data_IF_973344744488
#
_entry.id   IF_973344744488
#
_cell.length_a   1.000
_cell.length_b   1.000
_cell.length_c   1.000
_cell.angle_alpha   90.00
_cell.angle_beta   90.00
_cell.angle_gamma   90.00
#
_symmetry.space_group_name_H-M   'P 1'
#
loop_
_entity.id
_entity.type
_entity.pdbx_description
1 polymer ?
#
# COMPACT_ATOMS: atom_id res chain seq x y z
N UNK A 1 -18.08 -1.12 11.58
CA UNK A 1 -16.76 -0.83 10.80
C UNK A 1 -16.04 -2.08 10.16
N UNK A 2 -15.58 -2.44 8.78
CA UNK A 2 -14.75 -3.38 8.33
C UNK A 2 -13.36 -2.67 8.35
N UNK A 3 -12.37 -3.20 9.37
CA UNK A 3 -10.93 -3.41 8.85
C UNK A 3 -10.27 -4.06 7.94
N UNK A 4 -9.87 -3.44 7.19
CA UNK A 4 -8.85 -4.33 5.93
C UNK A 4 -7.12 -3.78 6.30
N UNK A 5 -6.36 -4.54 6.82
CA UNK A 5 -5.01 -4.72 7.25
C UNK A 5 -4.08 -4.99 6.00
N UNK A 6 -3.74 -4.58 5.18
CA UNK A 6 -2.11 -4.89 4.28
C UNK A 6 -1.37 -4.85 6.04
N UNK A 7 -0.99 -6.49 5.39
CA UNK A 7 -0.08 -6.87 6.47
C UNK A 7 1.58 -6.91 6.47
N UNK A 8 1.61 -6.80 4.87
CA UNK A 8 2.89 -7.42 4.46
C UNK A 8 3.94 -6.26 5.13
N UNK A 9 3.97 -5.11 5.31
CA UNK A 9 4.98 -3.61 6.12
C UNK A 9 4.89 -3.99 7.41
N UNK A 10 3.85 -4.39 7.98
CA UNK A 10 4.14 -4.91 9.28
C UNK A 10 4.91 -6.09 9.75
N UNK A 11 4.44 -7.16 9.09
CA UNK A 11 5.54 -8.27 9.22
C UNK A 11 6.59 -7.66 8.56
N UNK A 12 7.14 -7.23 7.66
CA UNK A 12 8.20 -7.01 7.10
C UNK A 12 8.95 -5.98 8.47
N UNK A 13 8.08 -4.84 8.94
CA UNK A 13 8.74 -4.54 10.15
C UNK A 13 9.42 -5.09 11.38
N UNK A 14 7.94 -5.94 11.25
CA UNK A 14 8.33 -6.74 12.61
C UNK A 14 9.30 -7.67 12.97
N UNK A 15 10.18 -7.89 11.69
CA UNK A 15 11.04 -8.70 11.96
C UNK A 15 12.99 -8.37 12.26
N UNK A 16 12.74 -6.33 12.35
CA UNK A 16 13.46 -5.44 12.80
C UNK A 16 13.58 -5.37 14.19
N UNK A 17 14.78 -5.36 14.65
CA UNK A 17 15.47 -4.80 16.19
C UNK A 17 16.41 -3.45 16.10
N UNK A 18 16.16 -2.81 17.15
CA UNK A 18 17.04 -2.30 17.07
C UNK A 18 18.51 -2.63 17.56
N UNK A 19 19.88 -2.09 16.82
CA UNK A 19 21.00 -3.29 16.84
C UNK A 19 21.47 -2.44 18.28
N UNK A 20 21.57 -3.50 19.27
CA UNK A 20 22.51 -3.61 20.49
C UNK A 20 24.16 -3.36 20.51
N UNK A 21 24.45 -3.87 19.62
CA UNK A 21 26.22 -3.65 19.00
C UNK A 21 26.39 -4.05 17.83
N UNK A 22 27.51 -3.54 17.24
CA UNK A 22 27.89 -3.80 15.73
C UNK A 22 27.94 -4.95 14.78
N UNK A 23 27.87 -5.91 15.33
CA UNK A 23 27.74 -7.27 15.79
C UNK A 23 26.48 -7.90 15.43
N UNK A 24 25.70 -7.25 16.02
CA UNK A 24 23.87 -7.83 15.86
C UNK A 24 23.52 -7.78 14.63
N UNK A 25 22.98 -9.05 14.63
CA UNK A 25 22.13 -8.69 12.80
C UNK A 25 21.00 -7.59 13.14
N UNK A 26 19.96 -7.24 13.87
CA UNK A 26 19.34 -6.15 13.55
C UNK A 26 18.15 -6.75 13.23
N UNK A 27 18.00 -8.02 13.52
CA UNK A 27 17.03 -9.32 13.43
C UNK A 27 16.17 -9.67 14.91
N UNK A 28 15.10 -9.59 14.77
CA UNK A 28 14.40 -10.24 15.99
C UNK A 28 14.43 -12.01 15.81
N UNK A 29 14.38 -12.52 16.91
CA UNK A 29 14.20 -14.24 16.34
C UNK A 29 12.79 -14.10 16.51
N UNK A 30 12.32 -15.20 15.77
CA UNK A 30 10.75 -15.64 14.89
C UNK A 30 9.61 -15.86 16.20
N UNK A 31 10.15 -15.52 17.58
CA UNK A 31 9.08 -15.30 19.08
C UNK A 31 8.90 -13.94 18.87
N UNK A 32 10.09 -13.32 18.65
CA UNK A 32 10.08 -11.99 18.92
C UNK A 32 9.48 -11.29 18.23
N UNK A 33 9.85 -11.42 17.15
CA UNK A 33 8.89 -11.15 16.09
C UNK A 33 7.51 -11.14 15.66
N UNK A 34 6.82 -12.30 16.31
CA UNK A 34 5.84 -12.72 16.24
C UNK A 34 4.97 -11.80 17.40
N UNK A 35 5.50 -12.17 18.30
CA UNK A 35 4.59 -10.62 19.54
C UNK A 35 4.71 -9.72 19.48
N UNK A 36 5.74 -9.13 18.60
CA UNK A 36 6.12 -7.82 18.07
C UNK A 36 5.28 -7.16 16.85
N UNK A 37 4.44 -8.16 16.20
CA UNK A 37 3.32 -8.41 15.29
C UNK A 37 2.13 -7.87 15.74
N UNK A 38 2.09 -8.77 16.65
CA UNK A 38 0.80 -9.06 17.23
C UNK A 38 0.29 -7.76 18.39
N UNK A 39 1.80 -7.47 19.00
CA UNK A 39 1.41 -6.10 19.89
C UNK A 39 0.83 -4.95 18.70
N UNK A 40 1.60 -4.90 17.78
CA UNK A 40 1.49 -3.68 17.21
C UNK A 40 0.15 -3.91 16.33
N UNK A 41 -0.29 -4.96 15.73
CA UNK A 41 -1.93 -5.08 15.35
C UNK A 41 -3.13 -4.78 16.23
N UNK A 42 -2.76 -5.19 17.60
CA UNK A 42 -3.48 -4.85 18.63
C UNK A 42 -3.87 -3.95 18.93
N UNK A 43 -2.32 -2.95 18.84
CA UNK A 43 -2.81 -1.76 19.02
C UNK A 43 -3.48 -0.64 18.12
N UNK A 44 -3.10 -1.38 17.05
CA UNK A 44 -3.83 -0.31 15.74
C UNK A 44 -5.18 -0.55 15.93
N UNK A 45 -6.05 -2.08 16.48
CA UNK A 45 -7.13 -2.59 16.32
C UNK A 45 -8.20 -1.51 17.81
N UNK A 46 -7.31 -1.69 18.62
CA UNK A 46 -6.99 -0.79 19.94
C UNK A 46 -7.54 0.60 19.61
N UNK A 47 -6.91 1.30 18.92
CA UNK A 47 -6.48 2.74 18.79
C UNK A 47 -7.91 3.15 17.61
N UNK A 48 -8.12 1.99 16.51
CA UNK A 48 -9.36 2.00 15.80
C UNK A 48 -10.47 2.14 16.49
N UNK A 49 -11.08 1.32 17.70
CA UNK A 49 -11.98 1.12 18.80
C UNK A 49 -12.52 2.11 19.41
N UNK A 50 -10.97 3.70 19.41
CA UNK A 50 -11.59 4.39 20.17
C UNK A 50 -12.48 5.34 19.64
N UNK A 51 -12.69 5.25 17.96
CA UNK A 51 -13.17 6.35 16.82
C UNK A 51 -14.46 5.26 16.60
N UNK A 52 -14.78 4.25 16.74
CA UNK A 52 -15.20 3.26 15.79
C UNK A 52 -15.77 1.91 16.46
N UNK A 53 -16.89 1.51 15.99
CA UNK A 53 -17.21 -0.04 16.06
C UNK A 53 -16.91 -1.34 15.35
N UNK A 54 -15.56 -1.71 15.39
CA UNK A 54 -15.15 -2.66 14.78
C UNK A 54 -16.08 -4.06 14.69
N UNK A 55 -16.87 -4.20 13.24
CA UNK A 55 -17.56 -5.72 13.40
C UNK A 55 -16.38 -6.60 12.69
N UNK A 56 -15.58 -5.95 11.99
CA UNK A 56 -14.94 -7.17 11.46
C UNK A 56 -13.75 -6.63 10.76
N UNK A 57 -12.26 -7.71 11.25
CA UNK A 57 -11.17 -7.63 10.80
C UNK A 57 -10.45 -8.03 9.86
N UNK A 58 -9.91 -8.23 8.71
CA UNK A 58 -9.80 -8.87 7.08
C UNK A 58 -8.55 -8.67 7.25
N UNK A 59 -6.77 -9.53 7.22
CA UNK A 59 -5.79 -9.67 7.29
C UNK A 59 -5.11 -10.29 5.68
N UNK A 60 -4.28 -9.10 4.89
CA UNK A 60 -3.88 -9.52 3.62
C UNK A 60 -2.61 -9.87 3.84
N UNK A 61 -1.98 -10.56 3.46
CA UNK A 61 -0.70 -11.28 3.71
C UNK A 61 0.14 -11.52 2.74
N UNK A 62 1.36 -11.56 2.18
CA UNK A 62 2.25 -12.61 1.25
C UNK A 62 1.76 -13.04 0.20
N UNK A 63 1.35 -11.96 -0.78
CA UNK A 63 1.04 -12.32 -2.32
C UNK A 63 2.33 -13.13 -2.77
N UNK A 64 1.43 -13.99 -3.63
CA UNK A 64 2.42 -14.96 -4.63
C UNK A 64 2.47 -14.37 -6.17
N UNK A 65 3.57 -14.33 -6.87
CA UNK A 65 3.85 -13.84 -8.21
C UNK A 65 3.22 -12.47 -8.53
N UNK A 66 3.61 -11.70 -9.72
CA UNK A 66 2.89 -10.74 -9.66
C UNK A 66 3.20 -10.41 -11.18
N UNK A 67 2.05 -10.28 -12.24
CA UNK A 67 1.99 -10.44 -13.61
C UNK A 67 2.54 -9.09 -13.63
N UNK A 68 2.82 -7.79 -13.11
CA UNK A 68 3.87 -6.73 -13.73
C UNK A 68 5.03 -6.83 -14.01
N UNK A 69 5.68 -8.14 -13.32
CA UNK A 69 6.55 -8.26 -14.02
C UNK A 69 6.93 -8.97 -14.88
N UNK A 70 5.68 -9.99 -15.69
CA UNK A 70 5.51 -10.57 -16.96
C UNK A 70 5.85 -9.46 -17.88
N UNK A 71 4.74 -8.06 -17.57
CA UNK A 71 5.02 -7.42 -18.61
C UNK A 71 5.83 -5.79 -18.50
N UNK A 72 7.09 -6.07 -17.75
CA UNK A 72 7.83 -5.02 -17.24
C UNK A 72 8.95 -5.47 -16.62
N UNK A 73 9.92 -5.91 -17.50
CA UNK A 73 11.32 -6.61 -16.80
C UNK A 73 11.86 -5.80 -15.38
N UNK A 74 12.04 -4.32 -16.18
CA UNK A 74 12.30 -3.39 -14.67
C UNK A 74 11.69 -3.40 -13.52
N UNK A 75 10.12 -3.55 -13.58
CA UNK A 75 9.33 -3.60 -12.39
C UNK A 75 10.07 -3.75 -11.14
N UNK A 76 10.76 -3.27 -10.36
CA UNK A 76 10.54 -3.48 -8.71
C UNK A 76 12.26 -3.76 -8.82
N UNK A 77 12.43 -3.84 -10.07
CA UNK A 77 14.36 -4.87 -9.92
C UNK A 77 15.33 -4.06 -9.47
N UNK A 78 15.35 -2.31 -8.78
CA UNK A 78 15.71 -2.00 -7.59
C UNK A 78 15.81 -2.45 -6.56
N UNK A 79 14.80 -3.67 -6.33
CA UNK A 79 14.32 -4.56 -5.00
C UNK A 79 15.53 -5.95 -4.81
N UNK A 80 16.49 -6.13 -5.64
CA UNK A 80 16.58 -7.25 -6.34
C UNK A 80 18.13 -7.96 -5.07
N UNK A 81 18.62 -6.70 -5.11
CA UNK A 81 19.84 -6.44 -3.88
C UNK A 81 19.57 -6.16 -2.58
N UNK A 82 17.92 -5.99 -1.99
CA UNK A 82 17.85 -5.77 -0.44
C UNK A 82 17.60 -7.16 -0.12
N UNK A 83 17.83 -6.87 0.69
CA UNK A 83 18.18 -8.03 2.17
C UNK A 83 17.17 -8.26 2.38
N UNK A 84 16.98 -9.60 2.47
CA UNK A 84 15.81 -9.91 3.03
C UNK A 84 15.72 -10.39 4.61
N UNK A 85 15.08 -10.49 5.31
CA UNK A 85 15.23 -10.86 6.89
C UNK A 85 14.84 -12.21 6.61
N UNK A 86 15.67 -12.98 7.66
CA UNK A 86 16.04 -14.25 7.80
C UNK A 86 14.46 -15.30 7.53
N UNK A 87 13.66 -14.55 9.21
CA UNK A 87 12.74 -14.98 9.30
C UNK A 87 11.30 -14.75 8.90
N UNK A 88 11.50 -13.71 7.55
CA UNK A 88 10.45 -13.03 6.84
C UNK A 88 9.53 -14.57 6.79
N UNK A 89 9.80 -15.30 6.18
CA UNK A 89 9.01 -16.30 5.19
C UNK A 89 8.51 -16.97 6.48
N UNK A 90 8.73 -17.29 7.68
CA UNK A 90 8.58 -17.95 8.59
C UNK A 90 6.94 -17.24 9.86
N UNK A 91 7.82 -15.79 9.55
CA UNK A 91 6.26 -14.66 10.25
C UNK A 91 5.48 -14.70 9.30
N UNK A 92 5.57 -14.44 7.95
CA UNK A 92 4.26 -14.80 6.48
C UNK A 92 3.38 -15.68 7.34
N UNK A 93 4.16 -16.86 7.50
CA UNK A 93 3.46 -18.16 7.51
C UNK A 93 2.62 -18.00 8.73
N UNK A 94 3.25 -17.82 10.07
CA UNK A 94 2.62 -17.56 11.37
C UNK A 94 1.37 -17.09 10.85
N UNK A 95 1.44 -15.31 10.32
CA UNK A 95 0.80 -14.39 10.26
C UNK A 95 -0.90 -14.97 9.24
N UNK A 96 -0.73 -15.41 8.24
CA UNK A 96 -1.75 -16.15 7.72
C UNK A 96 -2.10 -17.25 8.16
N UNK A 97 -1.92 -18.41 9.25
CA UNK A 97 -2.19 -19.03 10.32
C UNK A 97 -3.38 -18.50 11.05
N UNK A 98 -2.30 -17.65 11.78
CA UNK A 98 -2.81 -17.50 13.00
C UNK A 98 -4.39 -16.46 12.68
N UNK A 99 -4.43 -14.95 11.58
CA UNK A 99 -4.88 -14.67 11.29
C UNK A 99 -5.65 -14.08 10.26
N UNK A 100 -5.83 -15.88 9.65
CA UNK A 100 -6.68 -16.51 8.42
C UNK A 100 -6.34 -15.53 7.00
N UNK A 101 -5.25 -14.61 7.39
CA UNK A 101 -4.90 -13.92 5.95
C UNK A 101 -5.22 -14.16 4.81
N UNK A 102 -5.79 -13.29 3.85
CA UNK A 102 -5.80 -13.59 2.97
C UNK A 102 -4.58 -13.08 1.89
N UNK A 103 -4.54 -14.37 0.29
CA UNK A 103 -3.53 -14.01 -0.28
C UNK A 103 -3.82 -13.57 -1.72
N UNK A 104 -2.89 -12.71 -1.96
CA UNK A 104 -3.23 -12.89 -3.46
C UNK A 104 -1.86 -13.68 -4.98
N UNK A 105 -2.84 -14.30 -5.50
CA UNK A 105 -2.25 -14.95 -6.71
C UNK A 105 -1.84 -14.28 -8.07
N UNK A 106 -0.79 -14.22 -8.61
CA UNK A 106 -0.62 -13.51 -9.89
C UNK A 106 -0.78 -11.59 -9.41
N UNK A 107 -1.01 -11.01 -8.38
CA UNK A 107 -1.41 -9.95 -7.93
C UNK A 107 -0.83 -9.70 -6.67
N UNK A 108 -0.37 -8.55 -6.71
CA UNK A 108 0.08 -7.59 -5.24
C UNK A 108 -1.06 -7.34 -4.41
N UNK A 109 -0.70 -7.38 -2.68
CA UNK A 109 -1.19 -7.62 -1.84
C UNK A 109 -2.32 -6.21 -1.72
N UNK A 110 -1.83 -5.25 -2.06
CA UNK A 110 -2.55 -3.76 -2.17
C UNK A 110 -3.79 -3.76 -3.14
N UNK A 111 -3.55 -4.98 -4.74
CA UNK A 111 -4.22 -5.02 -5.49
C UNK A 111 -5.35 -5.81 -4.87
N UNK A 112 -5.36 -7.07 -3.85
CA UNK A 112 -6.36 -7.66 -3.21
C UNK A 112 -7.29 -6.75 -2.61
N UNK A 113 -6.36 -6.40 -1.78
CA UNK A 113 -6.85 -4.81 -0.86
C UNK A 113 -7.80 -4.48 -1.50
N UNK A 114 -7.39 -3.51 -2.43
CA UNK A 114 -8.53 -2.74 -3.17
C UNK A 114 -9.32 -3.51 -3.91
N UNK A 115 -8.96 -4.67 -4.34
CA UNK A 115 -10.91 -5.43 -4.77
C UNK A 115 -11.36 -5.95 -3.38
N UNK A 116 -11.23 -6.40 -2.62
CA UNK A 116 -11.92 -6.33 -1.57
C UNK A 116 -12.39 -5.45 -0.91
N UNK A 117 -11.77 -4.02 -0.85
CA UNK A 117 -12.12 -2.73 -0.68
C UNK A 117 -13.59 -2.43 -1.23
N UNK A 118 -13.35 -2.42 -2.63
CA UNK A 118 -14.69 -2.07 -3.69
C UNK A 118 -15.65 -2.92 -3.06
N UNK A 119 -15.76 -4.46 -3.01
CA UNK A 119 -16.83 -5.05 -3.26
C UNK A 119 -17.24 -4.79 -2.05
N UNK A 120 -16.91 -4.61 -1.01
CA UNK A 120 -17.06 -4.15 0.43
C UNK A 120 -17.88 -2.76 0.75
N UNK A 121 -17.63 -1.75 -0.11
CA UNK A 121 -17.82 -0.49 -0.45
C UNK A 121 -19.14 -0.63 -1.20
N UNK A 122 -19.22 -1.46 -2.17
CA UNK A 122 -20.20 -1.60 -3.26
C UNK A 122 -21.48 -1.95 -2.00
N UNK A 123 -21.50 -3.15 -0.98
CA UNK A 123 -22.39 -3.82 -0.33
C UNK A 123 -22.65 -2.83 0.58
N UNK A 124 -21.60 -2.39 1.51
CA UNK A 124 -21.46 -1.63 2.97
C UNK A 124 -21.85 0.13 3.09
N UNK A 125 -21.15 0.71 2.01
CA UNK A 125 -20.72 1.93 1.97
C UNK A 125 -19.65 2.10 1.97
N UNK A 126 -19.06 2.95 1.92
CA UNK A 126 -17.90 3.89 1.33
C UNK A 126 -17.03 4.19 3.15
N UNK A 127 -18.13 5.03 4.08
CA UNK A 127 -17.89 5.05 5.20
C UNK A 127 -17.45 3.68 6.04
N UNK A 128 -18.25 2.45 6.35
CA UNK A 128 -18.18 1.57 6.63
C UNK A 128 -16.66 0.71 6.42
N UNK A 129 -15.91 1.20 5.62
CA UNK A 129 -14.25 0.13 5.33
C UNK A 129 -13.25 1.13 5.77
N UNK A 130 -12.50 0.87 6.38
CA UNK A 130 -10.77 1.29 7.09
C UNK A 130 -9.90 0.92 6.27
N UNK A 131 -9.29 0.95 5.32
CA UNK A 131 -8.10 0.70 4.82
C UNK A 131 -6.67 0.81 6.04
N UNK A 132 -6.07 -0.21 6.68
CA UNK A 132 -4.89 0.12 7.21
C UNK A 132 -3.18 -0.31 6.85
N UNK A 133 -2.74 0.59 6.76
CA UNK A 133 -1.63 0.94 5.72
C UNK A 133 -0.90 1.80 5.89
N UNK A 134 0.14 1.90 5.45
CA UNK A 134 1.60 3.30 5.16
C UNK A 134 1.82 3.66 3.70
N UNK A 135 0.97 2.54 3.21
CA UNK A 135 1.35 2.75 1.34
C UNK A 135 0.67 3.56 0.75
N UNK A 136 0.94 4.77 0.02
CA UNK A 136 0.37 5.75 -0.34
C UNK A 136 -0.42 5.50 -1.47
N UNK A 137 0.02 4.51 -1.96
CA UNK A 137 -0.47 3.76 -3.72
C UNK A 137 -2.12 3.72 -3.09
N UNK A 138 -2.79 3.63 -1.61
CA UNK A 138 -4.31 3.58 -1.24
C UNK A 138 -4.87 4.87 -1.36
N UNK A 139 -4.14 5.92 -1.62
CA UNK A 139 -4.38 7.35 -2.27
C UNK A 139 -5.16 7.42 -3.36
N UNK A 140 -4.93 6.54 -3.98
CA UNK A 140 -6.06 6.73 -5.28
C UNK A 140 -7.58 5.56 -5.29
N UNK A 141 -7.52 5.54 -4.16
CA UNK A 141 -8.71 4.95 -3.90
C UNK A 141 -9.22 6.33 -3.34
N UNK A 142 -11.03 6.36 -3.52
CA UNK A 142 -11.65 7.32 -2.39
C UNK A 142 -11.87 6.24 -1.17
N UNK A 143 -11.09 6.47 -0.26
CA UNK A 143 -11.23 5.26 1.08
C UNK A 143 -10.83 6.40 2.46
N UNK A 144 -11.19 5.68 3.57
CA UNK A 144 -10.54 6.32 4.78
C UNK A 144 -9.49 5.09 4.87
N UNK A 145 -8.22 6.10 4.97
CA UNK A 145 -7.01 4.74 5.38
C UNK A 145 -6.27 5.43 6.99
N UNK A 146 -5.96 4.37 7.91
CA UNK A 146 -5.24 4.60 9.06
C UNK A 146 -3.67 4.35 8.91
N UNK A 147 -2.94 5.18 8.54
CA UNK A 147 -1.20 5.79 8.60
C UNK A 147 -1.10 5.00 10.04
N UNK A 148 -0.55 3.84 10.11
CA UNK A 148 -0.14 3.68 11.76
C UNK A 148 0.96 3.75 11.79
N UNK A 149 1.52 4.28 10.48
CA UNK A 149 3.72 4.70 10.98
C UNK A 149 3.49 5.60 11.99
N UNK A 150 4.64 5.62 13.47
CA UNK A 150 4.80 6.28 14.42
C UNK A 150 4.79 7.34 14.16
N UNK A 151 4.83 8.31 13.22
CA UNK A 151 5.15 9.41 13.34
C UNK A 151 3.75 10.18 12.84
N UNK A 152 2.94 9.49 12.40
CA UNK A 152 1.89 9.66 11.89
C UNK A 152 0.82 9.32 12.70
N UNK A 153 0.09 8.29 12.84
CA UNK A 153 -0.89 7.75 14.08
C UNK A 153 -2.54 8.39 13.14
N UNK A 154 -2.91 9.01 11.97
CA UNK A 154 -3.91 9.58 11.90
C UNK A 154 -4.72 8.81 10.96
N UNK A 155 -5.72 9.40 10.66
CA UNK A 155 -6.98 8.94 9.28
C UNK A 155 -6.63 9.77 7.85
N UNK A 156 -6.65 8.96 6.87
CA UNK A 156 -6.71 10.08 5.80
C UNK A 156 -8.39 9.74 5.19
N UNK A 157 -9.21 10.56 5.00
CA UNK A 157 -10.30 10.22 4.48
C UNK A 157 -9.88 11.11 2.98
N UNK A 158 -9.96 10.47 2.08
CA UNK A 158 -9.56 10.19 0.45
C UNK A 158 -10.77 11.06 -0.33
N UNK A 159 -11.08 11.62 -0.85
CA UNK A 159 -12.04 12.42 -1.39
C UNK A 159 -12.15 11.21 -2.54
N UNK A 160 -13.22 11.20 -3.60
CA UNK A 160 -13.06 11.28 -5.01
C UNK A 160 -12.09 11.69 -5.75
N UNK A 161 -12.15 13.25 -6.08
CA UNK A 161 -11.21 13.86 -6.48
C UNK A 161 -10.12 13.55 -6.00
N UNK A 162 -9.22 13.52 -5.21
CA UNK A 162 -7.84 13.43 -4.34
C UNK A 162 -7.87 12.33 -5.01
N UNK A 163 -8.53 10.78 -4.79
CA UNK A 163 -8.07 9.74 -5.51
C UNK A 163 -7.64 9.85 -6.86
N UNK A 164 -8.41 10.41 -7.49
CA UNK A 164 -8.89 10.69 -8.87
C UNK A 164 -7.40 11.25 -9.69
N UNK A 165 -7.07 12.69 -8.75
CA UNK A 165 -5.60 13.33 -8.92
C UNK A 165 -4.52 12.42 -8.62
N UNK A 166 -4.70 12.05 -7.37
CA UNK A 166 -3.30 10.85 -6.97
C UNK A 166 -3.08 10.19 -7.92
N UNK A 167 -4.30 9.29 -9.26
CA UNK A 167 -4.02 8.31 -9.77
C UNK A 167 -2.97 8.61 -11.03
N UNK A 168 -4.40 10.03 -11.42
CA UNK A 168 -3.65 10.23 -12.80
C UNK A 168 -1.95 11.37 -12.35
N UNK A 169 -1.62 12.00 -11.33
CA UNK A 169 -0.38 12.15 -10.68
C UNK A 169 0.52 11.26 -11.04
N UNK A 170 0.72 9.80 -10.80
CA UNK A 170 1.35 8.72 -10.56
C UNK A 170 1.46 8.32 -11.96
N UNK A 171 0.49 8.75 -13.14
CA UNK A 171 0.50 7.87 -13.99
C UNK A 171 2.06 8.86 -15.00
N UNK A 172 2.13 10.05 -14.58
CA UNK A 172 2.48 11.18 -15.08
C UNK A 172 4.33 10.83 -14.18
N UNK A 173 3.89 10.60 -12.72
CA UNK A 173 5.47 11.24 -12.03
C UNK A 173 5.85 9.29 -12.16
N UNK A 174 4.91 8.42 -12.06
CA UNK A 174 5.62 7.36 -12.44
C UNK A 174 5.61 6.72 -10.41
N UNK A 175 6.56 5.88 -10.39
CA UNK A 175 7.05 5.63 -8.97
C UNK A 175 8.57 5.14 -8.71
N UNK A 176 8.87 5.92 -8.20
CA UNK A 176 10.55 5.35 -7.90
C UNK A 176 10.87 4.30 -6.94
N UNK A 177 10.06 3.70 -5.77
CA UNK A 177 9.84 2.46 -5.20
C UNK A 177 9.53 1.34 -5.79
N UNK A 178 9.02 1.41 -6.76
CA UNK A 178 8.59 0.39 -8.02
C UNK A 178 9.68 0.21 -9.38
N UNK A 179 10.42 1.07 -9.28
CA UNK A 179 11.26 1.22 -10.39
C UNK A 179 10.58 2.23 -12.07
N UNK A 180 9.61 2.66 -11.60
CA UNK A 180 8.37 3.25 -13.20
C UNK A 180 8.89 4.50 -13.11
N UNK A 181 9.08 4.82 -14.35
CA UNK A 181 9.52 6.08 -14.67
C UNK A 181 8.86 6.96 -15.97
N UNK A 182 7.85 6.78 -16.75
CA UNK A 182 7.52 7.25 -17.83
C UNK A 182 7.04 8.32 -18.23
N UNK A 183 7.48 9.30 -17.35
CA UNK A 183 7.61 10.74 -17.87
C UNK A 183 8.56 11.41 -17.23
N UNK A 184 10.21 10.91 -17.82
CA UNK A 184 11.43 11.91 -16.73
C UNK A 184 11.03 13.26 -17.41
N UNK A 185 11.57 14.24 -15.91
CA UNK A 185 11.27 16.00 -15.47
C UNK A 185 10.19 16.31 -15.50
N UNK A 186 9.12 15.69 -16.11
CA UNK A 186 7.25 15.95 -15.27
C UNK A 186 7.37 15.31 -13.97
N UNK A 187 7.14 16.14 -12.80
CA UNK A 187 7.02 16.01 -11.32
C UNK A 187 5.60 16.89 -10.65
N UNK A 188 5.59 16.90 -9.49
CA UNK A 188 4.12 17.49 -9.37
C UNK A 188 4.03 19.16 -9.57
N UNK A 189 4.73 19.96 -9.51
CA UNK A 189 4.68 21.36 -10.19
C UNK A 189 3.87 21.04 -11.44
N UNK A 190 4.01 20.13 -12.39
CA UNK A 190 3.95 19.84 -13.68
C UNK A 190 2.10 19.39 -13.47
N UNK A 191 2.35 18.42 -13.11
CA UNK A 191 0.77 17.77 -12.57
C UNK A 191 -0.38 18.85 -11.90
N UNK A 192 0.11 19.83 -10.99
CA UNK A 192 -0.44 20.66 -10.62
C UNK A 192 -1.15 21.38 -11.28
N UNK A 193 -0.49 22.32 -12.17
CA UNK A 193 -0.58 23.06 -13.68
C UNK A 193 -1.60 22.79 -14.74
N UNK A 194 -0.99 21.38 -14.55
CA UNK A 194 -1.63 20.55 -15.88
C UNK A 194 -3.13 20.15 -15.70
N UNK A 195 -3.81 20.04 -14.32
CA UNK A 195 -4.55 19.16 -13.65
C UNK A 195 -5.69 19.81 -13.19
N UNK A 196 -5.16 21.72 -13.26
CA UNK A 196 -6.12 22.71 -12.45
C UNK A 196 -7.75 23.01 -13.17
N UNK A 197 -7.45 22.50 -14.16
CA UNK A 197 -9.50 22.51 -14.79
C UNK A 197 -9.50 20.93 -15.05
N UNK A 198 -9.07 20.27 -14.40
CA UNK A 198 -9.70 18.71 -14.86
C UNK A 198 -10.68 18.32 -13.93
N UNK A 199 -11.79 18.69 -14.51
CA UNK A 199 -12.89 17.80 -13.86
C UNK A 199 -13.36 16.76 -13.76
N UNK A 200 -13.26 15.96 -14.90
CA UNK A 200 -13.42 14.41 -15.41
C UNK A 200 -12.57 13.75 -15.79
N UNK A 201 -12.27 12.02 -15.31
CA UNK A 201 -11.81 11.20 -16.49
C UNK A 201 -11.13 11.81 -17.68
N UNK A 202 -12.40 12.24 -18.45
CA UNK A 202 -11.75 12.26 -19.75
C UNK A 202 -11.04 13.44 -19.81
N UNK A 203 -10.94 14.45 -19.05
CA UNK A 203 -9.97 15.48 -18.68
C UNK A 203 -8.36 15.57 -18.60
N UNK A 204 -8.24 14.34 -17.19
CA UNK A 204 -7.07 13.63 -17.08
C UNK A 204 -6.09 13.00 -17.81
N UNK A 205 -7.42 12.11 -18.97
CA UNK A 205 -6.81 11.46 -19.70
C UNK A 205 -6.07 11.83 -21.10
N UNK A 206 -7.05 12.92 -21.51
CA UNK A 206 -6.95 13.97 -22.67
C UNK A 206 -4.89 14.08 -22.16
N UNK A 207 -4.49 15.11 -20.82
CA UNK A 207 -3.53 15.46 -20.07
C UNK A 207 -2.38 14.83 -20.66
N UNK A 208 -2.65 13.29 -19.71
CA UNK A 208 -1.76 12.10 -19.76
C UNK A 208 -1.47 11.59 -21.13
N UNK A 209 -2.51 11.43 -22.19
CA UNK A 209 -1.99 11.33 -23.53
C UNK A 209 -1.40 12.15 -24.37
N UNK A 210 -1.61 13.25 -23.87
CA UNK A 210 -1.02 14.32 -24.87
C UNK A 210 0.76 14.39 -24.40
N UNK A 211 0.69 14.45 -22.87
CA UNK A 211 1.70 14.17 -22.57
C UNK A 211 2.84 12.70 -23.08
N UNK A 212 2.29 11.91 -23.22
CA UNK A 212 2.70 10.59 -23.51
C UNK A 212 3.11 10.28 -24.76
N UNK A 213 2.55 11.20 -25.95
CA UNK A 213 2.57 11.35 -27.49
C UNK A 213 3.61 12.35 -27.74
N UNK A 214 3.83 13.45 -26.68
CA UNK A 214 4.99 14.41 -26.85
C UNK A 214 6.04 13.79 -26.73
N UNK A 215 6.03 12.99 -25.70
CA UNK A 215 7.68 12.34 -25.14
C UNK A 215 7.79 11.02 -26.02
N UNK A 216 7.10 10.25 -26.16
CA UNK A 216 6.97 8.85 -26.91
C UNK A 216 6.91 9.06 -28.63
N UNK A 217 6.95 10.47 -29.32
CA UNK A 217 6.70 10.81 -30.42
C UNK A 217 5.67 9.55 -31.49
N UNK A 218 4.16 9.27 -30.82
CA UNK A 218 3.49 8.31 -31.30
C UNK A 218 2.46 9.49 -31.88
#
# INVERSE_FOLDING_TARGET
MIVLIDADSLIWSSCYKQKETPEDSGYHNIEDAKDKYNEVVMKIINTIEVDYEVDKVITFAGARGNFRKQISKTYKANRIDREVPPILNELQDYVKEQYQSKQGYGIETDDLVATYWTNLTDTFGRDEVIIVSIDKDYKQLPCIIYDYHYKKQCYHNITEAEAKYNFYEQMIMGDTADNVNFCKGYGKAYCKNAFKDCLSDYNYIRVVFSLFKKIYKQ
#
